data_IF_687249104659
#
_entry.id   IF_687249104659
#
_cell.length_a   1.000
_cell.length_b   1.000
_cell.length_c   1.000
_cell.angle_alpha   90.00
_cell.angle_beta   90.00
_cell.angle_gamma   90.00
#
_symmetry.space_group_name_H-M   'P 1'
#
loop_
_entity.id
_entity.type
_entity.pdbx_description
1 polymer ?
#
# COMPACT_ATOMS: atom_id res chain seq x y z
N UNK A 1 -4.40 20.13 -7.29
CA UNK A 1 -3.61 18.63 -7.38
C UNK A 1 -4.08 17.78 -5.90
N UNK A 2 -4.79 16.49 -6.48
CA UNK A 2 -5.52 15.57 -5.32
C UNK A 2 -4.36 15.82 -4.31
N UNK A 3 -4.44 15.18 -2.96
CA UNK A 3 -3.73 14.40 -2.37
C UNK A 3 -2.66 13.06 -3.09
N UNK A 4 -1.39 12.97 -2.32
CA UNK A 4 -0.31 11.57 -2.62
C UNK A 4 -1.23 10.34 -2.05
N UNK A 5 -1.32 9.77 -3.43
CA UNK A 5 -1.62 8.31 -3.27
C UNK A 5 -0.90 7.33 -2.13
N UNK A 6 -1.03 7.07 -1.66
CA UNK A 6 -0.14 6.23 -0.52
C UNK A 6 0.01 4.90 -0.82
N UNK A 7 1.19 4.74 -0.91
CA UNK A 7 1.99 3.24 -1.24
C UNK A 7 2.72 2.21 -0.32
N UNK A 8 2.33 0.93 -0.20
CA UNK A 8 2.77 0.75 1.12
C UNK A 8 2.63 -0.97 0.92
N UNK A 9 3.59 -2.18 1.99
CA UNK A 9 3.79 -2.99 1.73
C UNK A 9 3.24 -3.97 2.91
N UNK A 10 2.73 -5.35 3.03
CA UNK A 10 2.78 -5.78 4.35
C UNK A 10 3.44 -7.04 4.34
N UNK A 11 4.61 -7.14 3.04
CA UNK A 11 5.49 -7.78 3.60
C UNK A 11 6.70 -7.77 4.59
N UNK A 12 7.25 -6.54 4.89
CA UNK A 12 8.09 -6.24 5.98
C UNK A 12 7.55 -6.75 7.17
N UNK A 13 6.03 -7.02 7.31
CA UNK A 13 5.76 -7.18 8.82
C UNK A 13 5.43 -8.85 8.73
N UNK A 14 5.22 -9.63 7.51
CA UNK A 14 4.72 -11.00 7.54
C UNK A 14 6.04 -11.52 6.64
N UNK A 15 7.03 -11.25 5.70
CA UNK A 15 7.34 -12.00 4.99
C UNK A 15 7.18 -11.79 3.47
N UNK A 16 7.53 -12.44 2.45
CA UNK A 16 6.53 -12.71 1.19
C UNK A 16 6.14 -14.26 1.19
N UNK A 17 4.63 -13.98 1.07
CA UNK A 17 4.31 -15.70 1.68
C UNK A 17 4.03 -16.13 0.34
N UNK A 18 4.83 -15.54 -0.78
CA UNK A 18 4.96 -16.30 -2.00
C UNK A 18 3.42 -16.36 -2.81
N UNK A 19 2.34 -17.56 -2.89
CA UNK A 19 1.10 -17.40 -3.25
C UNK A 19 0.34 -17.35 -2.33
N UNK A 20 0.88 -16.93 -1.19
CA UNK A 20 0.10 -16.06 0.27
C UNK A 20 0.12 -14.24 -0.67
N UNK A 21 0.79 -14.01 -0.77
CA UNK A 21 1.56 -12.44 -0.82
C UNK A 21 -0.02 -11.77 -1.30
N UNK A 22 -0.45 -12.18 -2.39
CA UNK A 22 -1.66 -10.99 -2.86
C UNK A 22 -2.75 -11.07 -1.90
N UNK A 23 -3.15 -11.96 -1.43
CA UNK A 23 -4.27 -12.19 -0.32
C UNK A 23 -4.02 -11.38 0.69
N UNK A 24 -2.38 -12.01 1.16
CA UNK A 24 -2.35 -10.81 2.71
C UNK A 24 -2.35 -9.05 2.17
N UNK A 25 -1.74 -8.62 0.76
CA UNK A 25 -2.04 -7.70 0.96
C UNK A 25 -3.51 -7.19 0.22
N UNK A 26 -4.31 -7.95 0.48
CA UNK A 26 -5.65 -7.39 0.25
C UNK A 26 -6.61 -7.72 1.74
N UNK A 27 -6.12 -8.47 2.41
CA UNK A 27 -6.60 -8.22 3.69
C UNK A 27 -5.95 -7.02 4.64
N UNK A 28 -4.75 -6.50 4.40
CA UNK A 28 -4.58 -5.57 4.81
C UNK A 28 -5.59 -4.37 4.32
N UNK A 29 -5.48 -4.38 3.11
CA UNK A 29 -6.24 -3.05 2.38
C UNK A 29 -7.87 -3.39 3.38
N UNK A 30 -8.36 -4.55 3.26
CA UNK A 30 -9.24 -4.50 3.75
C UNK A 30 -9.79 -3.57 5.21
N UNK A 31 -8.67 -4.11 5.64
CA UNK A 31 -8.41 -3.62 7.11
C UNK A 31 -8.59 -1.95 7.42
N UNK A 32 -7.48 -1.88 6.22
CA UNK A 32 -6.92 -0.36 6.41
C UNK A 32 -8.23 0.70 5.70
N UNK A 33 -9.30 0.07 5.24
CA UNK A 33 -10.65 0.67 4.85
C UNK A 33 -11.71 0.50 6.12
N UNK A 34 -11.67 -0.55 7.03
CA UNK A 34 -12.65 -1.02 7.80
C UNK A 34 -11.90 -0.16 8.95
N UNK A 35 -11.32 -0.24 9.49
CA UNK A 35 -10.61 0.79 10.47
C UNK A 35 -10.40 2.56 10.35
N UNK A 36 -10.40 2.60 8.96
CA UNK A 36 -10.31 3.88 8.54
C UNK A 36 -8.64 4.53 8.94
N UNK A 37 -7.83 3.85 8.78
CA UNK A 37 -6.48 4.15 9.33
C UNK A 37 -5.47 3.18 7.90
N UNK A 38 -4.50 4.68 7.64
CA UNK A 38 -3.48 4.12 7.02
C UNK A 38 -2.28 3.23 7.61
N UNK A 39 -1.86 2.13 7.51
CA UNK A 39 -1.00 1.41 8.89
C UNK A 39 0.44 1.87 7.78
N UNK A 40 1.48 2.07 8.62
CA UNK A 40 2.90 2.21 8.16
C UNK A 40 3.29 1.25 7.56
N UNK A 41 4.16 1.26 6.62
CA UNK A 41 5.16 0.42 5.92
C UNK A 41 6.50 -0.08 6.71
N UNK A 42 6.33 -0.81 7.39
CA UNK A 42 6.95 -1.43 8.89
C UNK A 42 8.84 -1.40 8.16
N UNK A 43 9.99 -0.93 8.21
CA UNK A 43 11.24 -1.33 8.17
C UNK A 43 11.65 0.12 6.88
N UNK A 44 10.67 0.74 7.48
CA UNK A 44 11.57 2.44 5.90
C UNK A 44 11.82 3.27 6.92
N UNK A 45 12.90 3.33 6.80
CA UNK A 45 14.20 4.38 7.54
C UNK A 45 14.39 5.91 6.21
N UNK A 46 14.72 5.12 5.66
CA UNK A 46 15.57 5.54 4.03
C UNK A 46 14.67 5.53 3.11
N UNK A 47 13.78 6.80 2.12
CA UNK A 47 13.03 6.14 0.34
C UNK A 47 13.96 5.73 -0.22
N UNK A 48 13.98 4.93 -1.35
CA UNK A 48 14.97 5.13 -2.10
C UNK A 48 15.28 6.32 -3.09
N UNK A 49 16.22 6.59 -3.43
CA UNK A 49 16.60 7.96 -4.56
C UNK A 49 16.30 7.39 -5.91
N UNK A 50 15.81 5.80 -6.12
CA UNK A 50 15.28 6.04 -7.17
C UNK A 50 14.13 6.50 -8.00
N UNK A 51 13.58 7.21 -7.17
CA UNK A 51 11.87 7.34 -7.61
C UNK A 51 11.97 8.73 -6.91
N UNK A 52 11.66 9.64 -7.69
CA UNK A 52 10.81 10.80 -8.02
C UNK A 52 9.71 10.89 -6.87
N UNK A 53 10.03 11.10 -5.59
CA UNK A 53 8.86 11.62 -4.29
C UNK A 53 7.85 12.57 -4.90
N UNK A 54 8.21 13.73 -5.32
CA UNK A 54 7.45 14.49 -5.26
C UNK A 54 7.01 14.77 -6.82
N UNK A 55 7.69 14.57 -7.73
CA UNK A 55 7.04 14.10 -9.00
C UNK A 55 5.75 13.15 -9.37
N UNK A 56 6.15 11.69 -8.26
CA UNK A 56 5.04 10.81 -8.40
C UNK A 56 3.83 10.71 -8.07
N UNK A 57 2.89 11.86 -7.69
CA UNK A 57 2.16 11.71 -7.03
C UNK A 57 1.74 10.59 -5.91
N UNK A 58 2.66 9.60 -5.07
CA UNK A 58 2.97 8.60 -4.21
C UNK A 58 3.38 9.19 -3.16
N UNK A 59 3.12 8.71 -1.78
CA UNK A 59 3.78 8.87 -0.72
C UNK A 59 3.72 7.22 0.20
N UNK A 60 4.60 7.08 1.08
CA UNK A 60 4.73 5.91 1.90
C UNK A 60 4.83 6.86 3.62
N UNK A 61 3.49 5.92 4.31
CA UNK A 61 3.03 6.24 5.44
C UNK A 61 4.49 5.08 6.31
N UNK A 62 4.88 6.23 6.92
CA UNK A 62 5.79 5.82 7.78
C UNK A 62 5.22 5.65 9.65
N UNK A 63 4.19 6.42 9.78
CA UNK A 63 3.38 6.42 10.86
C UNK A 63 1.95 5.65 9.98
N UNK A 64 1.03 5.56 11.68
CA UNK A 64 -0.22 5.53 11.25
C UNK A 64 -1.19 6.56 11.32
N UNK A 65 -1.65 6.92 10.18
CA UNK A 65 -2.54 8.24 9.82
C UNK A 65 -3.89 7.47 9.56
N UNK A 66 -4.95 8.49 10.32
CA UNK A 66 -6.21 8.48 9.95
C UNK A 66 -6.46 8.51 8.40
N UNK A 67 -7.55 7.76 7.76
CA UNK A 67 -7.91 7.71 6.78
C UNK A 67 -9.54 7.66 6.98
N UNK A 68 -9.87 9.17 6.95
CA UNK A 68 -11.16 9.34 7.23
C UNK A 68 -12.28 9.63 5.77
N UNK A 69 -13.52 8.90 6.20
CA UNK A 69 -14.85 9.01 5.15
C UNK A 69 -14.66 10.75 4.68
N UNK A 70 -15.08 10.53 3.95
CA UNK A 70 -15.17 11.91 2.78
C UNK A 70 -16.12 11.91 2.04
N UNK A 71 -16.70 12.52 1.03
CA UNK A 71 -17.83 12.79 -0.12
C UNK A 71 -17.42 11.45 -0.60
N UNK A 72 -16.29 11.19 -0.87
CA UNK A 72 -15.94 10.41 -2.23
C UNK A 72 -15.97 8.83 -1.75
N UNK A 73 -15.97 7.43 -1.71
CA UNK A 73 -15.91 6.04 -1.06
C UNK A 73 -14.38 6.05 -1.42
N UNK A 74 -14.30 5.80 0.13
CA UNK A 74 -11.94 5.27 0.10
C UNK A 74 -11.98 4.29 -0.84
N UNK A 75 -11.27 3.93 -1.43
CA UNK A 75 -10.54 2.65 -2.57
C UNK A 75 -9.17 2.45 -2.73
N UNK A 76 -8.98 0.89 -2.45
CA UNK A 76 -7.15 0.51 -2.54
C UNK A 76 -7.13 -0.62 -3.14
N UNK A 77 -6.01 -0.40 -4.29
CA UNK A 77 -5.81 -1.24 -5.20
C UNK A 77 -4.83 -2.29 -4.71
N UNK A 78 -4.45 -3.40 -4.71
CA UNK A 78 -3.72 -4.05 -4.86
C UNK A 78 -2.83 -4.99 -5.28
N UNK A 79 -1.76 -4.87 -5.92
CA UNK A 79 -0.29 -5.48 -6.92
C UNK A 79 0.20 -7.03 -6.85
N UNK A 80 0.56 -7.49 -6.96
CA UNK A 80 0.91 -8.64 -7.24
C UNK A 80 1.83 -9.35 -8.36
N UNK A 81 2.98 -9.00 -8.22
CA UNK A 81 3.90 -9.32 -9.75
C UNK A 81 4.75 -10.77 -8.97
N UNK A 82 4.06 -12.11 -10.12
CA UNK A 82 4.52 -13.39 -9.79
C UNK A 82 5.93 -13.39 -10.41
N UNK A 83 6.34 -14.39 -9.80
CA UNK A 83 7.98 -14.32 -10.54
C UNK A 83 8.41 -14.74 -12.02
N UNK A 84 7.33 -15.70 -12.61
CA UNK A 84 6.80 -16.10 -13.80
C UNK A 84 6.99 -15.36 -14.61
N UNK A 85 6.33 -14.15 -14.60
CA UNK A 85 5.70 -12.86 -15.22
C UNK A 85 4.55 -12.89 -15.51
N UNK A 86 3.74 -13.56 -15.11
CA UNK A 86 2.12 -13.57 -14.14
C UNK A 86 1.78 -12.03 -13.04
N UNK A 87 0.97 -11.05 -13.88
CA UNK A 87 0.73 -10.17 -12.80
C UNK A 87 -0.40 -9.84 -12.57
N UNK A 88 -0.64 -9.72 -11.91
CA UNK A 88 -2.62 -9.38 -11.31
C UNK A 88 -2.52 -8.28 -10.47
N UNK A 89 -3.82 -7.40 -10.46
CA UNK A 89 -3.99 -5.89 -10.23
C UNK A 89 -5.59 -5.71 -10.23
N UNK A 90 -5.93 -5.46 -8.56
CA UNK A 90 -7.50 -5.42 -8.24
C UNK A 90 -7.45 -3.90 -7.83
N UNK A 91 -8.77 -3.54 -7.98
CA UNK A 91 -9.49 -2.32 -6.84
C UNK A 91 -10.51 -2.68 -6.22
#
# INVERSE_FOLDING_TARGET
AGDPCAVGSVKPNTGHLEGGAGVVGLIKATLALHHEVLPPTAAVSVRTPAVDWDGSGLRVPTEAEPWPRGTDPRRAAVCSYGYGGTIAHVL
#
